data_IF_294060920189
#
_entry.id   IF_294060920189
#
_cell.length_a   1.000
_cell.length_b   1.000
_cell.length_c   1.000
_cell.angle_alpha   90.00
_cell.angle_beta   90.00
_cell.angle_gamma   90.00
#
_symmetry.space_group_name_H-M   'P 1'
#
loop_
_entity.id
_entity.type
_entity.pdbx_description
1 polymer ?
#
# COMPACT_ATOMS: atom_id res chain seq x y z
N UNK A 1 -10.11 -96.23 -20.19
CA UNK A 1 -11.01 -95.23 -21.12
C UNK A 1 -11.46 -93.91 -19.67
N UNK A 2 -10.59 -93.50 -19.95
CA UNK A 2 -10.28 -91.85 -18.92
C UNK A 2 -10.93 -90.71 -19.77
N UNK A 3 -11.92 -89.77 -19.64
CA UNK A 3 -12.03 -88.95 -19.99
C UNK A 3 -12.21 -87.59 -19.62
N UNK A 4 -11.67 -86.63 -20.12
CA UNK A 4 -11.10 -85.84 -19.50
C UNK A 4 -12.06 -84.47 -20.29
N UNK A 5 -12.94 -84.09 -18.84
CA UNK A 5 -13.62 -82.76 -19.46
C UNK A 5 -12.59 -81.33 -19.07
N UNK A 6 -12.36 -80.73 -21.01
CA UNK A 6 -11.96 -79.19 -20.30
C UNK A 6 -13.10 -78.36 -20.06
N UNK A 7 -12.60 -77.85 -19.30
CA UNK A 7 -13.65 -76.83 -18.34
C UNK A 7 -13.14 -74.90 -18.91
N UNK A 8 -13.64 -74.63 -20.21
CA UNK A 8 -13.26 -72.91 -20.63
C UNK A 8 -13.83 -72.29 -19.49
N UNK A 9 -13.16 -71.35 -18.87
CA UNK A 9 -13.30 -70.35 -18.35
C UNK A 9 -13.39 -69.13 -18.96
N UNK A 10 -14.29 -68.19 -19.17
CA UNK A 10 -14.33 -67.30 -19.36
C UNK A 10 -14.22 -66.02 -18.93
N UNK A 11 -12.86 -65.44 -18.97
CA UNK A 11 -12.51 -64.34 -18.27
C UNK A 11 -13.42 -62.83 -18.50
N UNK A 12 -14.29 -62.54 -18.50
CA UNK A 12 -14.65 -61.45 -18.37
C UNK A 12 -13.95 -60.05 -17.92
N UNK A 13 -13.22 -59.36 -18.69
CA UNK A 13 -12.11 -58.46 -18.24
C UNK A 13 -12.90 -57.22 -18.39
N UNK A 14 -14.04 -56.56 -16.99
CA UNK A 14 -13.92 -55.57 -16.85
C UNK A 14 -12.88 -54.51 -16.71
N UNK A 15 -13.20 -53.74 -17.89
CA UNK A 15 -12.08 -52.42 -17.94
C UNK A 15 -12.70 -51.53 -17.59
N UNK A 16 -12.22 -51.35 -15.81
CA UNK A 16 -12.02 -50.26 -15.39
C UNK A 16 -11.62 -48.64 -15.95
N UNK A 17 -12.58 -48.53 -16.70
CA UNK A 17 -11.86 -46.59 -16.87
C UNK A 17 -11.82 -45.90 -15.43
N UNK A 18 -10.33 -45.60 -15.36
CA UNK A 18 -10.22 -45.47 -14.09
C UNK A 18 -9.74 -43.57 -14.76
N UNK A 19 -10.50 -43.14 -14.37
CA UNK A 19 -10.33 -41.44 -14.33
C UNK A 19 -9.13 -40.97 -13.37
N UNK A 20 -7.93 -40.94 -14.20
CA UNK A 20 -6.85 -40.55 -13.10
C UNK A 20 -7.56 -38.54 -13.09
N UNK A 21 -7.73 -38.14 -11.93
CA UNK A 21 -8.21 -37.32 -11.54
C UNK A 21 -6.54 -37.31 -11.22
N UNK A 22 -5.68 -36.52 -12.47
CA UNK A 22 -4.54 -35.62 -12.36
C UNK A 22 -4.90 -34.81 -10.82
N UNK A 23 -3.69 -35.48 -9.73
CA UNK A 23 -3.32 -34.78 -8.23
C UNK A 23 -2.83 -33.20 -9.41
N UNK A 24 -3.61 -32.30 -9.03
CA UNK A 24 -2.89 -30.75 -9.46
C UNK A 24 -1.57 -30.44 -8.35
N UNK A 25 -0.29 -30.54 -8.88
CA UNK A 25 0.58 -29.93 -8.09
C UNK A 25 0.52 -29.06 -7.12
N UNK A 26 0.61 -29.09 -6.04
CA UNK A 26 0.92 -27.88 -5.04
C UNK A 26 1.98 -26.58 -5.42
N UNK A 27 0.92 -25.54 -5.40
CA UNK A 27 1.86 -24.22 -5.86
C UNK A 27 1.87 -23.29 -4.99
N UNK A 28 2.99 -22.18 -5.05
CA UNK A 28 3.06 -21.40 -3.83
C UNK A 28 2.86 -20.10 -4.25
N UNK A 29 2.11 -19.53 -4.20
CA UNK A 29 1.57 -18.07 -4.67
C UNK A 29 2.52 -16.92 -3.94
N UNK A 30 3.32 -16.27 -4.59
CA UNK A 30 4.01 -15.34 -3.36
C UNK A 30 3.84 -13.91 -3.88
N UNK A 31 3.09 -13.20 -2.74
CA UNK A 31 2.88 -11.79 -2.83
C UNK A 31 3.89 -10.98 -2.20
N UNK A 32 4.61 -9.89 -2.88
CA UNK A 32 5.14 -8.78 -1.81
C UNK A 32 4.20 -8.02 -1.78
N UNK A 33 4.16 -7.14 -0.91
CA UNK A 33 2.61 -6.36 -0.40
C UNK A 33 3.19 -4.80 0.27
N UNK A 34 3.03 -4.05 -0.11
CA UNK A 34 2.59 -2.32 1.46
C UNK A 34 2.21 -3.13 2.36
N UNK A 35 3.07 -2.74 3.80
CA UNK A 35 2.41 -3.46 4.88
C UNK A 35 0.96 -2.81 5.41
N UNK A 36 0.36 -1.58 4.60
CA UNK A 36 -0.76 -1.21 4.53
C UNK A 36 -1.87 -2.02 4.09
N UNK A 37 -1.29 -3.19 3.27
CA UNK A 37 -2.11 -4.11 2.67
C UNK A 37 -2.53 -5.58 3.03
N UNK A 38 -1.82 -5.46 4.51
CA UNK A 38 -1.23 -6.91 5.23
C UNK A 38 -2.59 -7.57 5.60
N UNK A 39 -3.57 -6.86 6.17
CA UNK A 39 -4.73 -7.23 6.19
C UNK A 39 -5.73 -7.16 5.46
N UNK A 40 -6.17 -6.96 4.51
CA UNK A 40 -7.23 -7.17 3.77
C UNK A 40 -6.72 -8.24 2.11
N UNK A 41 -5.34 -8.40 2.69
CA UNK A 41 -4.75 -8.97 1.56
C UNK A 41 -4.45 -10.60 1.90
N UNK A 42 -4.27 -10.60 3.34
CA UNK A 42 -5.12 -12.27 4.22
C UNK A 42 -6.17 -12.64 4.17
N UNK A 43 -6.76 -11.80 4.34
CA UNK A 43 -8.75 -11.86 3.78
C UNK A 43 -8.71 -12.15 2.62
N UNK A 44 -8.22 -11.83 1.40
CA UNK A 44 -7.98 -11.83 0.34
C UNK A 44 -7.47 -13.25 -0.22
N UNK A 45 -6.18 -13.92 0.45
CA UNK A 45 -5.76 -15.00 0.52
C UNK A 45 -6.41 -16.09 0.72
N UNK A 46 -6.83 -16.05 2.17
CA UNK A 46 -8.05 -16.95 2.35
C UNK A 46 -9.35 -17.41 1.40
N UNK A 47 -9.60 -16.46 0.62
CA UNK A 47 -11.20 -16.69 0.06
C UNK A 47 -10.15 -17.43 -1.10
N UNK A 48 -9.07 -16.64 -1.90
CA UNK A 48 -8.22 -17.30 -2.85
C UNK A 48 -8.37 -19.12 -2.61
N UNK A 49 -7.70 -19.12 -1.29
CA UNK A 49 -7.13 -20.58 -1.40
C UNK A 49 -8.39 -21.36 -1.20
N UNK A 50 -9.43 -21.25 -0.99
CA UNK A 50 -10.70 -21.79 -0.60
C UNK A 50 -10.95 -22.30 -1.98
N UNK A 51 -10.86 -21.19 -2.73
CA UNK A 51 -11.68 -21.61 -4.19
C UNK A 51 -10.17 -22.41 -5.32
N UNK A 52 -9.28 -22.40 -4.62
CA UNK A 52 -7.87 -22.80 -5.22
C UNK A 52 -7.70 -24.05 -4.33
N UNK A 53 -7.56 -25.16 -3.63
CA UNK A 53 -6.95 -26.05 -2.93
C UNK A 53 -5.57 -26.25 -2.73
N UNK A 54 -5.07 -26.08 -4.12
CA UNK A 54 -3.63 -26.94 -4.33
C UNK A 54 -2.57 -25.85 -4.38
N UNK A 55 -3.05 -24.20 -4.27
CA UNK A 55 -2.34 -22.88 -4.01
C UNK A 55 -2.44 -22.53 -2.75
N UNK A 56 -1.27 -22.27 -2.16
CA UNK A 56 -0.65 -21.91 -0.71
C UNK A 56 -0.35 -20.11 -1.32
N UNK A 57 -0.62 -19.48 -0.03
CA UNK A 57 -0.66 -18.21 -1.25
C UNK A 57 0.28 -17.17 0.26
N UNK A 58 1.37 -16.95 -0.18
CA UNK A 58 2.42 -16.37 0.76
C UNK A 58 2.37 -15.15 0.69
N UNK A 59 2.18 -14.57 1.93
CA UNK A 59 2.48 -12.52 1.39
C UNK A 59 3.38 -12.38 2.80
N UNK A 60 4.22 -11.54 1.53
CA UNK A 60 5.59 -10.60 2.56
C UNK A 60 4.86 -9.26 2.86
N UNK A 61 4.89 -8.90 3.49
CA UNK A 61 4.49 -7.43 4.01
C UNK A 61 5.75 -6.41 4.29
N UNK A 62 6.15 -5.09 3.93
CA UNK A 62 6.97 -4.39 4.49
C UNK A 62 6.82 -2.78 3.36
N UNK A 63 7.55 -1.89 3.99
CA UNK A 63 7.89 -0.64 3.09
C UNK A 63 7.52 -1.30 1.78
N UNK A 64 6.76 -0.45 0.57
CA UNK A 64 6.81 -0.30 -0.38
C UNK A 64 8.22 -0.58 -1.62
N UNK A 65 9.10 0.27 -1.47
CA UNK A 65 10.24 0.83 -1.78
C UNK A 65 11.51 -0.74 -1.29
N UNK A 66 11.41 -1.00 0.02
CA UNK A 66 11.74 -1.99 0.57
C UNK A 66 11.28 -3.39 0.01
N UNK A 67 10.27 -4.07 -0.34
CA UNK A 67 9.58 -5.11 -1.63
C UNK A 67 9.96 -4.65 -2.63
N UNK A 68 9.83 -4.12 -3.24
CA UNK A 68 10.41 -3.60 -4.51
C UNK A 68 11.95 -4.19 -4.97
N UNK A 69 12.66 -3.77 -3.56
CA UNK A 69 14.04 -3.29 -3.87
C UNK A 69 14.56 -5.31 -3.99
N UNK A 70 13.63 -5.47 -2.66
CA UNK A 70 14.12 -7.03 -2.38
C UNK A 70 13.69 -7.88 -3.57
N UNK A 71 12.88 -7.44 -4.30
CA UNK A 71 12.15 -8.39 -5.24
C UNK A 71 13.03 -8.34 -6.72
N UNK A 72 13.36 -6.96 -7.04
CA UNK A 72 14.69 -6.92 -7.98
C UNK A 72 15.95 -7.93 -7.51
N UNK A 73 16.11 -7.56 -6.42
CA UNK A 73 17.42 -8.16 -5.54
C UNK A 73 17.55 -9.87 -6.06
N UNK A 74 16.11 -10.86 -5.97
CA UNK A 74 16.03 -11.89 -5.92
C UNK A 74 16.16 -12.28 -7.53
N UNK A 75 15.40 -11.56 -8.11
CA UNK A 75 15.59 -11.58 -9.57
C UNK A 75 17.39 -11.63 -10.39
N UNK A 76 17.76 -10.84 -9.87
CA UNK A 76 19.00 -10.01 -10.04
C UNK A 76 19.76 -11.56 -9.84
N UNK A 77 19.45 -12.14 -9.10
CA UNK A 77 19.82 -13.11 -8.16
C UNK A 77 20.02 -14.31 -8.78
N UNK A 78 19.13 -14.71 -9.85
CA UNK A 78 18.74 -15.90 -10.36
C UNK A 78 17.86 -16.88 -9.44
N UNK A 79 17.57 -16.43 -8.02
CA UNK A 79 15.96 -16.52 -7.16
C UNK A 79 14.84 -16.54 -8.10
N UNK A 80 13.72 -17.79 -7.62
CA UNK A 80 12.15 -16.85 -7.63
C UNK A 80 11.96 -15.90 -7.41
N UNK A 81 11.23 -14.49 -8.12
CA UNK A 81 10.53 -13.52 -7.81
C UNK A 81 9.57 -13.87 -6.97
N UNK A 82 9.03 -13.09 -6.50
CA UNK A 82 7.65 -12.64 -5.83
C UNK A 82 6.84 -13.19 -7.46
N UNK A 83 5.75 -13.80 -7.54
CA UNK A 83 4.14 -13.35 -8.23
C UNK A 83 3.87 -12.18 -8.53
N UNK A 84 3.16 -11.17 -7.59
CA UNK A 84 2.79 -10.38 -7.44
C UNK A 84 3.48 -9.00 -6.86
N UNK A 85 3.94 -7.86 -7.16
CA UNK A 85 3.89 -6.92 -6.34
C UNK A 85 2.47 -5.92 -6.31
N UNK A 86 2.74 -5.38 -4.59
CA UNK A 86 1.58 -4.50 -4.55
C UNK A 86 2.15 -3.47 -3.73
N UNK A 87 2.01 -2.42 -4.36
CA UNK A 87 2.67 -1.00 -3.89
C UNK A 87 1.88 -0.39 -3.53
N UNK A 88 2.11 0.74 -2.43
CA UNK A 88 0.76 1.88 -1.59
C UNK A 88 1.47 2.80 -1.87
N UNK A 89 2.45 3.34 -3.30
CA UNK A 89 2.68 4.43 -4.77
C UNK A 89 2.54 3.15 -5.83
N UNK A 90 1.68 3.82 -6.42
CA UNK A 90 1.43 2.87 -7.58
C UNK A 90 3.11 3.80 -8.44
N UNK A 91 3.76 4.81 -8.68
CA UNK A 91 4.70 5.38 -9.19
C UNK A 91 5.69 4.83 -8.96
N UNK A 92 6.43 3.85 -8.14
CA UNK A 92 7.27 3.23 -7.26
C UNK A 92 7.55 2.20 -8.32
N UNK A 93 5.87 1.43 -8.78
CA UNK A 93 6.63 0.31 -9.95
C UNK A 93 6.86 0.66 -11.12
N UNK A 94 6.29 1.49 -12.52
CA UNK A 94 7.09 1.82 -12.66
C UNK A 94 8.94 2.55 -12.96
N UNK A 95 8.89 3.30 -12.15
CA UNK A 95 10.05 4.32 -11.63
C UNK A 95 11.04 2.96 -11.40
N UNK A 96 10.76 1.83 -10.91
CA UNK A 96 11.89 1.29 -10.18
C UNK A 96 12.00 -0.30 -11.08
N UNK A 97 11.21 -0.59 -11.64
CA UNK A 97 10.84 -1.75 -12.37
C UNK A 97 11.10 -2.14 -13.55
N UNK A 98 10.31 -1.34 -14.70
CA UNK A 98 10.42 -1.18 -16.14
C UNK A 98 11.60 -0.93 -16.64
N UNK A 99 12.26 -0.03 -16.21
CA UNK A 99 13.74 0.12 -16.71
C UNK A 99 14.68 -1.16 -17.03
N UNK A 100 14.55 -2.47 -15.42
CA UNK A 100 15.10 -3.25 -15.71
C UNK A 100 14.04 -4.42 -15.98
N UNK A 101 13.45 -4.01 -16.66
CA UNK A 101 12.75 -5.24 -17.27
C UNK A 101 11.76 -6.63 -16.15
N UNK A 102 11.76 -5.91 -14.78
CA UNK A 102 11.16 -6.38 -13.61
C UNK A 102 9.56 -6.48 -13.53
N UNK A 103 8.88 -5.91 -14.67
CA UNK A 103 7.66 -5.46 -14.54
C UNK A 103 7.04 -4.79 -15.81
N UNK A 104 6.13 -4.92 -16.45
CA UNK A 104 5.80 -4.33 -17.82
C UNK A 104 4.58 -3.15 -17.91
N UNK A 105 3.65 -3.45 -16.81
CA UNK A 105 2.70 -2.64 -16.47
C UNK A 105 2.29 -2.68 -14.58
N UNK A 106 1.43 -1.56 -14.59
CA UNK A 106 0.83 -1.38 -13.54
C UNK A 106 -0.77 -1.12 -13.47
N UNK A 107 -1.28 -1.93 -12.76
CA UNK A 107 -2.79 -1.59 -12.34
C UNK A 107 -2.93 -0.94 -11.54
N UNK A 108 -3.70 0.67 -11.27
CA UNK A 108 -3.95 1.38 -10.55
C UNK A 108 -5.40 1.07 -9.58
N UNK A 109 -5.46 0.34 -8.75
CA UNK A 109 -6.49 -0.53 -8.32
C UNK A 109 -7.36 0.07 -6.91
N UNK A 110 -6.54 0.89 -5.97
CA UNK A 110 -7.18 1.47 -4.69
C UNK A 110 -6.56 2.78 -4.30
N UNK A 111 -7.29 3.58 -3.46
CA UNK A 111 -6.76 4.90 -3.14
C UNK A 111 -6.81 4.74 -1.57
N UNK A 112 -6.24 5.82 -0.65
CA UNK A 112 -5.89 5.77 0.13
C UNK A 112 -6.18 7.45 1.20
N UNK A 113 -6.18 7.29 2.28
CA UNK A 113 -5.66 8.90 2.93
C UNK A 113 -5.00 9.13 4.10
N UNK A 114 -4.29 10.16 3.89
CA UNK A 114 -3.41 10.64 5.30
C UNK A 114 -4.22 10.80 6.60
N UNK A 115 -4.07 10.46 7.71
CA UNK A 115 -4.07 10.74 8.95
C UNK A 115 -3.55 10.52 9.99
N UNK A 116 -4.10 11.40 10.94
CA UNK A 116 -3.23 11.42 12.09
C UNK A 116 -4.11 10.33 13.09
N UNK A 117 -3.56 9.27 13.33
CA UNK A 117 -3.86 8.13 14.58
C UNK A 117 -3.43 8.50 15.56
N UNK A 118 -4.27 8.04 16.42
CA UNK A 118 -4.00 8.24 18.43
C UNK A 118 -4.59 6.82 19.17
N UNK A 119 -4.24 6.91 20.62
CA UNK A 119 -4.93 5.86 21.15
C UNK A 119 -5.54 6.82 22.67
N UNK A 120 -6.49 6.49 23.04
CA UNK A 120 -8.11 7.13 24.18
C UNK A 120 -7.00 8.20 24.71
N UNK A 121 -5.94 7.84 24.86
CA UNK A 121 -4.69 8.60 26.43
C UNK A 121 -4.19 9.66 25.68
N UNK A 122 -4.21 9.65 24.50
CA UNK A 122 -3.15 10.68 23.51
C UNK A 122 -3.12 11.91 24.29
N UNK A 123 -2.04 12.99 24.86
CA UNK A 123 -2.02 14.24 25.42
C UNK A 123 -2.69 14.69 24.15
N UNK A 124 -3.64 16.13 24.66
CA UNK A 124 -4.71 16.98 24.09
C UNK A 124 -5.09 16.32 22.80
N UNK A 125 -5.59 15.09 22.65
CA UNK A 125 -6.83 14.81 21.42
C UNK A 125 -7.94 14.96 21.79
N UNK A 126 -8.43 14.96 22.52
CA UNK A 126 -9.57 15.81 23.03
C UNK A 126 -9.87 16.92 22.91
N UNK A 127 -8.44 17.79 22.91
CA UNK A 127 -8.47 19.36 22.23
C UNK A 127 -8.37 19.48 20.95
N UNK A 128 -8.08 18.85 20.34
CA UNK A 128 -7.96 18.35 18.79
C UNK A 128 -9.49 18.12 18.00
N UNK A 129 -9.82 17.25 18.57
CA UNK A 129 -11.48 17.16 18.35
C UNK A 129 -12.00 17.55 18.90
N UNK A 130 -12.14 18.42 19.74
CA UNK A 130 -12.89 19.97 20.27
C UNK A 130 -12.58 20.72 19.21
N UNK A 131 -11.45 20.78 17.93
CA UNK A 131 -10.57 21.97 17.31
C UNK A 131 -10.10 23.50 18.52
N UNK A 132 -10.19 23.14 19.72
CA UNK A 132 -9.47 24.21 20.78
C UNK A 132 -8.31 24.26 20.44
N UNK A 133 -7.59 22.70 19.94
CA UNK A 133 -6.21 23.25 19.28
C UNK A 133 -5.64 22.48 17.92
N UNK A 134 -4.99 22.69 17.50
CA UNK A 134 -4.64 22.24 15.94
C UNK A 134 -3.65 21.07 16.43
N UNK A 135 -4.00 19.85 15.26
CA UNK A 135 -2.89 18.82 15.65
C UNK A 135 -1.27 19.00 15.40
N UNK A 136 -0.76 20.36 14.31
CA UNK A 136 0.23 21.05 14.25
C UNK A 136 1.13 21.34 15.86
N UNK A 137 0.06 21.80 16.35
CA UNK A 137 0.69 22.89 17.91
C UNK A 137 0.85 21.81 18.57
N UNK A 138 0.09 21.01 18.39
CA UNK A 138 0.43 19.18 19.36
C UNK A 138 1.24 18.59 19.07
N UNK A 139 2.08 18.37 17.99
CA UNK A 139 2.99 17.69 17.94
C UNK A 139 4.11 18.57 17.68
N UNK A 140 4.16 19.95 17.70
CA UNK A 140 5.82 20.64 18.51
C UNK A 140 5.91 20.60 19.85
N UNK A 141 5.04 19.86 20.48
CA UNK A 141 5.48 19.91 21.93
C UNK A 141 6.59 18.58 22.42
N UNK A 142 7.52 19.04 22.66
CA UNK A 142 8.14 18.26 22.98
C UNK A 142 7.85 17.18 23.99
N UNK A 143 6.99 17.11 24.31
CA UNK A 143 6.56 16.26 25.43
C UNK A 143 5.52 14.91 25.07
N UNK A 144 5.16 15.53 23.81
CA UNK A 144 4.01 14.09 22.62
C UNK A 144 5.10 13.68 22.04
N UNK A 145 5.04 12.45 22.41
CA UNK A 145 5.85 11.56 21.06
C UNK A 145 4.87 11.42 19.66
N UNK A 146 5.24 11.42 18.57
CA UNK A 146 4.87 10.96 17.35
C UNK A 146 5.73 10.30 16.31
N UNK A 147 5.31 9.59 15.46
CA UNK A 147 6.03 9.08 14.52
C UNK A 147 5.38 9.18 13.04
N UNK A 148 6.07 8.54 12.25
CA UNK A 148 5.65 8.01 10.70
C UNK A 148 6.94 6.85 10.50
N UNK A 149 6.94 6.56 9.10
CA UNK A 149 8.10 5.87 8.95
C UNK A 149 8.76 6.40 7.74
N UNK A 150 9.96 5.54 7.50
CA UNK A 150 11.17 6.01 7.04
C UNK A 150 10.99 6.12 5.29
N UNK A 151 10.97 7.58 4.86
CA UNK A 151 10.61 8.22 3.41
C UNK A 151 11.52 7.67 2.61
N UNK A 152 12.69 7.04 2.40
CA UNK A 152 13.40 6.34 1.68
C UNK A 152 12.97 4.58 1.82
N UNK A 153 12.16 4.16 2.42
CA UNK A 153 11.82 2.97 2.66
C UNK A 153 9.88 2.62 2.56
N UNK A 154 8.91 3.48 2.93
CA UNK A 154 8.21 3.64 3.11
C UNK A 154 7.15 4.78 2.12
N UNK A 155 5.94 4.37 1.38
CA UNK A 155 5.49 5.60 0.68
C UNK A 155 4.51 6.40 1.78
N UNK A 156 4.28 5.85 3.26
CA UNK A 156 3.69 6.28 4.03
C UNK A 156 4.43 7.11 4.98
N UNK A 157 5.73 6.97 4.56
CA UNK A 157 6.80 7.99 5.35
C UNK A 157 7.22 9.73 4.97
N UNK A 158 7.37 9.32 3.49
CA UNK A 158 7.80 10.47 2.70
C UNK A 158 6.00 11.37 2.45
N UNK A 159 4.99 10.77 2.39
CA UNK A 159 3.91 11.22 2.40
C UNK A 159 3.62 11.86 3.56
N UNK A 160 3.99 11.93 4.91
CA UNK A 160 3.38 12.18 6.26
C UNK A 160 4.83 13.53 6.20
N UNK A 161 5.97 13.44 5.33
CA UNK A 161 6.60 14.79 5.31
C UNK A 161 6.22 16.18 4.53
N UNK A 162 5.52 15.12 3.59
CA UNK A 162 4.45 16.29 2.81
C UNK A 162 3.62 17.08 3.24
N UNK A 163 2.71 15.98 4.35
CA UNK A 163 1.60 16.33 5.42
C UNK A 163 2.34 17.83 6.05
N UNK A 164 3.48 17.35 6.23
CA UNK A 164 3.97 18.96 7.28
C UNK A 164 3.93 19.96 5.97
N UNK A 165 4.81 19.93 5.27
CA UNK A 165 4.69 21.10 4.49
C UNK A 165 3.33 21.39 3.47
N UNK A 166 2.54 20.84 2.78
CA UNK A 166 0.91 20.93 2.52
C UNK A 166 0.30 22.41 3.52
N UNK A 167 0.99 21.54 5.28
CA UNK A 167 -0.33 21.83 6.56
C UNK A 167 0.51 23.67 6.83
N UNK A 168 2.09 23.49 6.20
CA UNK A 168 2.48 24.80 6.10
C UNK A 168 2.42 25.83 5.56
N UNK A 169 2.21 25.47 3.81
CA UNK A 169 1.20 26.24 2.75
C UNK A 169 -0.19 26.65 3.45
N UNK A 170 -0.99 25.71 3.56
CA UNK A 170 -2.39 25.76 3.52
C UNK A 170 -2.50 26.52 4.91
N UNK A 171 -2.07 26.50 5.69
CA UNK A 171 -2.93 27.16 6.86
C UNK A 171 -2.15 28.45 7.24
N UNK A 172 -0.78 28.57 6.43
CA UNK A 172 -0.02 29.79 6.65
C UNK A 172 0.33 30.48 5.19
N UNK A 173 1.28 29.92 4.88
CA UNK A 173 2.07 30.50 3.41
C UNK A 173 0.86 30.91 2.89
N UNK A 174 -0.25 30.12 2.48
CA UNK A 174 -1.16 30.35 1.30
C UNK A 174 -2.25 31.01 1.74
N UNK A 175 -2.45 30.91 3.13
CA UNK A 175 -4.10 30.68 3.90
C UNK A 175 -5.34 31.79 3.24
N UNK A 176 -4.74 32.54 2.91
CA UNK A 176 -5.56 33.25 2.26
C UNK A 176 -5.57 33.15 0.27
N UNK A 177 -4.90 32.66 -0.11
CA UNK A 177 -5.76 31.55 -1.19
C UNK A 177 -6.75 31.18 -1.07
N UNK A 178 -6.98 30.04 0.06
CA UNK A 178 -8.30 29.40 0.44
C UNK A 178 -8.81 29.97 1.49
N UNK A 179 -9.18 31.38 1.23
CA UNK A 179 -10.02 31.74 1.96
C UNK A 179 -9.61 31.81 3.92
N UNK A 180 -8.62 31.57 4.46
CA UNK A 180 -8.07 31.06 5.51
C UNK A 180 -7.48 32.27 6.27
N UNK A 181 -7.47 32.48 7.58
CA UNK A 181 -6.58 33.28 8.19
C UNK A 181 -5.51 32.53 8.55
N UNK A 182 -4.06 33.71 8.22
CA UNK A 182 -2.79 32.52 8.61
C UNK A 182 -2.39 32.12 10.13
N UNK A 183 -2.16 30.93 10.23
CA UNK A 183 -2.33 30.57 11.70
C UNK A 183 -0.47 30.40 11.90
N UNK A 184 -0.18 31.38 12.79
CA UNK A 184 1.22 31.63 12.64
C UNK A 184 1.72 30.04 13.45
N UNK A 185 1.20 28.81 14.08
CA UNK A 185 1.26 28.17 14.64
C UNK A 185 1.90 27.22 13.95
N UNK A 186 1.88 27.53 12.33
CA UNK A 186 1.76 26.36 11.15
C UNK A 186 3.32 27.21 10.32
N UNK A 187 3.59 27.77 11.18
CA UNK A 187 4.78 28.54 9.98
C UNK A 187 6.00 27.65 10.52
N UNK A 188 6.91 27.77 9.80
CA UNK A 188 8.24 26.94 10.34
C UNK A 188 7.54 25.60 10.68
N UNK A 189 6.54 25.22 10.31
CA UNK A 189 5.65 23.81 11.02
C UNK A 189 6.95 22.16 10.49
N UNK A 190 7.03 22.16 9.58
CA UNK A 190 8.21 21.69 8.98
C UNK A 190 9.55 21.33 9.41
N UNK A 191 10.45 22.06 9.37
CA UNK A 191 11.41 21.91 10.07
C UNK A 191 11.38 22.30 11.77
N UNK A 192 10.60 22.44 12.54
CA UNK A 192 10.46 22.26 13.95
C UNK A 192 9.66 20.68 13.92
N UNK A 193 8.93 20.47 13.18
CA UNK A 193 9.42 18.85 13.46
C UNK A 193 9.91 18.13 12.97
N UNK A 194 10.22 18.11 11.60
CA UNK A 194 11.39 17.12 11.57
C UNK A 194 12.79 17.81 10.98
N UNK A 195 13.76 18.27 12.03
CA UNK A 195 14.60 18.64 12.11
C UNK A 195 15.49 18.34 10.97
N UNK A 196 16.79 19.22 9.91
CA UNK A 196 17.55 18.28 9.29
C UNK A 196 17.89 19.21 7.65
N UNK A 197 18.61 17.96 7.19
CA UNK A 197 18.98 18.56 5.77
C UNK A 197 17.79 17.40 5.21
N UNK A 198 17.56 18.13 3.64
CA UNK A 198 16.59 17.28 3.04
C UNK A 198 17.00 15.35 2.77
N UNK A 199 18.27 15.39 2.31
CA UNK A 199 18.74 13.94 2.45
C UNK A 199 18.78 13.01 3.89
N UNK A 200 18.60 13.95 4.97
CA UNK A 200 18.56 13.30 6.57
C UNK A 200 17.24 13.40 7.38
N UNK A 201 16.15 14.49 6.66
CA UNK A 201 15.22 13.91 7.55
C UNK A 201 14.20 13.45 7.60
N UNK A 202 13.72 12.70 8.52
CA UNK A 202 12.54 11.41 8.86
C UNK A 202 13.36 10.56 8.70
N UNK A 203 14.50 10.12 8.53
CA UNK A 203 15.25 8.66 8.18
C UNK A 203 15.71 8.38 9.41
N UNK A 204 15.81 9.05 10.72
CA UNK A 204 15.94 8.78 12.35
C UNK A 204 15.26 9.51 13.22
N UNK A 205 14.86 8.91 13.91
CA UNK A 205 14.04 9.35 15.02
C UNK A 205 14.74 10.08 16.03
N UNK A 206 14.35 11.67 15.75
CA UNK A 206 14.87 12.83 16.85
C UNK A 206 14.23 13.16 17.42
N UNK A 207 14.57 13.42 18.89
CA UNK A 207 13.82 14.92 19.94
C UNK A 207 12.58 13.76 20.68
N UNK A 208 11.30 13.92 19.82
CA UNK A 208 9.74 13.58 20.21
C UNK A 208 9.78 12.81 18.98
N UNK A 209 10.12 12.80 17.67
CA UNK A 209 9.92 11.93 16.32
C UNK A 209 10.16 10.50 16.61
N UNK A 210 9.85 9.53 16.32
CA UNK A 210 9.79 8.13 16.36
C UNK A 210 9.78 8.07 14.50
N UNK A 211 10.72 7.36 13.99
CA UNK A 211 10.79 6.61 12.80
C UNK A 211 10.24 5.24 12.87
N UNK A 212 10.27 4.81 11.88
CA UNK A 212 10.36 3.03 11.75
C UNK A 212 10.40 2.53 10.34
N UNK A 213 10.66 1.64 9.82
CA UNK A 213 11.39 0.77 8.61
C UNK A 213 9.94 1.00 7.75
N UNK A 214 8.39 0.74 8.56
CA UNK A 214 7.05 0.66 7.79
C UNK A 214 6.37 1.35 8.89
N UNK A 215 4.79 1.96 8.21
CA UNK A 215 4.32 2.64 9.36
C UNK A 215 3.22 1.53 10.12
N UNK A 216 2.92 0.63 9.67
CA UNK A 216 2.36 -0.52 10.42
C UNK A 216 3.14 -0.98 11.47
N UNK A 217 4.39 -0.30 11.75
CA UNK A 217 4.87 -1.64 13.07
C UNK A 217 4.94 0.19 14.74
N UNK A 218 4.43 1.18 13.85
CA UNK A 218 4.02 2.38 14.72
C UNK A 218 2.17 2.00 15.31
N UNK A 219 1.58 1.06 15.31
CA UNK A 219 0.38 0.76 15.01
C UNK A 219 0.76 -0.02 16.49
N UNK A 220 1.82 -0.75 16.55
CA UNK A 220 1.95 -1.32 17.90
C UNK A 220 2.60 -0.16 18.96
N UNK A 221 3.54 0.43 18.58
CA UNK A 221 3.45 1.92 19.52
C UNK A 221 2.61 2.68 19.79
N UNK A 222 1.60 2.88 19.29
CA UNK A 222 0.09 3.22 19.89
C UNK A 222 -0.46 2.61 20.71
N UNK A 223 -0.74 0.79 20.60
CA UNK A 223 -0.91 0.17 21.21
C UNK A 223 -0.48 -0.04 22.81
N UNK A 224 0.90 -0.27 22.63
CA UNK A 224 1.67 -0.37 24.32
C UNK A 224 1.54 1.39 24.52
N UNK A 225 1.52 2.34 23.99
CA UNK A 225 0.99 3.71 24.67
C UNK A 225 2.91 4.25 24.50
N UNK A 226 3.77 3.72 24.10
CA UNK A 226 4.99 4.53 23.72
C UNK A 226 5.07 5.40 22.88
N UNK A 227 4.16 5.80 22.11
CA UNK A 227 3.50 6.17 21.13
C UNK A 227 2.65 7.19 21.54
N UNK A 228 2.50 8.42 21.29
CA UNK A 228 0.88 9.35 20.96
C UNK A 228 0.24 9.16 20.30
N UNK A 229 0.77 9.72 19.33
CA UNK A 229 0.51 9.75 17.72
C UNK A 229 1.06 9.06 16.58
N UNK A 230 0.58 9.05 15.55
CA UNK A 230 1.29 8.18 14.56
C UNK A 230 0.51 8.77 13.20
N UNK A 231 1.74 8.80 12.08
CA UNK A 231 1.02 9.38 10.61
C UNK A 231 0.80 7.65 9.97
N UNK A 232 -0.44 7.99 9.50
CA UNK A 232 -0.78 6.67 8.60
C UNK A 232 -1.85 6.69 7.37
N UNK A 233 -2.04 5.54 6.99
CA UNK A 233 -3.48 5.47 6.16
C UNK A 233 -4.92 5.41 6.71
N UNK A 234 -5.67 5.94 6.89
CA UNK A 234 -7.35 5.90 7.21
C UNK A 234 -7.31 4.31 7.41
N UNK A 235 -7.09 3.65 6.23
CA UNK A 235 -7.39 2.17 6.36
C UNK A 235 -7.29 1.54 7.32
N UNK A 236 -5.79 1.43 7.24
CA UNK A 236 -4.74 1.06 9.02
C UNK A 236 -5.44 1.30 9.87
N UNK A 237 -5.91 2.67 9.84
CA UNK A 237 -6.64 3.21 11.17
C UNK A 237 -7.64 2.15 11.46
N UNK A 238 -8.92 1.86 10.44
CA UNK A 238 -10.11 1.34 10.31
C UNK A 238 -9.72 -0.43 10.97
N UNK A 239 -8.41 -0.51 9.91
CA UNK A 239 -8.29 -1.84 10.40
C UNK A 239 -7.96 -2.34 11.71
N UNK A 240 -7.30 -1.49 12.56
CA UNK A 240 -6.68 -1.50 13.72
C UNK A 240 -7.35 -0.67 14.89
N UNK A 241 -8.55 -0.47 14.44
CA UNK A 241 -9.73 0.45 15.39
C UNK A 241 -8.74 1.61 16.76
N UNK A 242 -7.66 2.05 15.46
CA UNK A 242 -7.46 3.63 16.08
C UNK A 242 -8.03 4.67 15.71
N UNK A 243 -8.37 5.45 17.08
CA UNK A 243 -9.10 6.73 16.40
C UNK A 243 -7.92 7.43 15.91
N UNK A 244 -8.39 8.41 14.59
CA UNK A 244 -7.67 9.17 14.29
C UNK A 244 -8.41 10.47 13.91
N UNK A 245 -7.48 11.58 13.40
CA UNK A 245 -7.87 12.80 13.17
C UNK A 245 -7.85 12.90 11.72
N UNK A 246 -8.80 13.51 10.96
CA UNK A 246 -8.86 14.01 10.02
C UNK A 246 -8.33 14.49 9.14
N UNK A 247 -7.30 14.85 8.49
CA UNK A 247 -6.80 16.10 7.88
C UNK A 247 -7.33 16.82 7.16
N UNK A 248 -7.25 18.18 6.47
CA UNK A 248 -7.88 19.12 6.13
C UNK A 248 -7.66 18.29 4.42
N UNK A 249 -8.42 18.15 3.32
CA UNK A 249 -8.47 17.65 1.96
C UNK A 249 -7.01 18.14 1.07
N UNK A 250 -7.01 19.51 1.70
CA UNK A 250 -5.66 19.83 0.78
C UNK A 250 -4.16 19.68 1.50
N UNK A 251 -4.20 18.63 2.60
CA UNK A 251 -3.07 18.57 3.13
C UNK A 251 -3.09 16.89 3.25
N UNK A 252 -4.28 16.04 3.32
CA UNK A 252 -4.38 14.93 3.32
C UNK A 252 -3.97 13.88 2.27
N UNK A 253 -3.34 14.28 0.94
CA UNK A 253 -3.23 13.58 -0.17
C UNK A 253 -4.03 12.92 -0.58
N UNK A 254 -5.47 12.81 -0.53
CA UNK A 254 -6.45 11.88 -1.13
C UNK A 254 -7.62 12.66 -2.24
N UNK A 255 -7.30 13.85 -2.55
CA UNK A 255 -8.44 14.47 -3.35
C UNK A 255 -7.89 14.72 -4.43
N UNK A 256 -8.87 14.69 -5.48
CA UNK A 256 -8.26 15.36 -7.07
C UNK A 256 -9.22 16.55 -7.57
N UNK A 257 -8.80 17.10 -8.24
CA UNK A 257 -10.11 18.40 -9.30
C UNK A 257 -9.56 19.67 -8.54
N UNK A 258 -10.46 20.52 -8.04
CA UNK A 258 -10.35 21.88 -7.59
C UNK A 258 -10.50 21.89 -6.04
N UNK A 259 -9.49 22.81 -5.44
CA UNK A 259 -9.97 23.18 -3.89
C UNK A 259 -10.65 24.59 -4.03
N UNK A 260 -12.19 24.32 -3.58
CA UNK A 260 -12.75 24.96 -3.19
C UNK A 260 -13.16 26.01 -3.91
N UNK A 261 -13.25 27.42 -4.63
CA UNK A 261 -13.28 27.83 -5.22
C UNK A 261 -11.99 29.15 -5.40
N UNK A 262 -11.08 28.48 -5.16
CA UNK A 262 -9.58 28.98 -5.15
C UNK A 262 -9.00 28.94 -6.66
N UNK A 263 -9.54 28.56 -7.31
CA UNK A 263 -8.66 28.25 -8.71
C UNK A 263 -7.20 27.46 -8.71
N UNK A 264 -7.26 27.05 -7.46
CA UNK A 264 -5.91 25.45 -7.35
C UNK A 264 -6.17 24.39 -7.40
N UNK A 265 -5.69 23.73 -8.27
CA UNK A 265 -6.59 21.89 -8.18
C UNK A 265 -5.70 21.18 -7.22
N UNK A 266 -6.06 20.00 -6.41
CA UNK A 266 -5.48 19.52 -5.57
C UNK A 266 -3.87 18.85 -5.74
N UNK A 267 -4.03 18.55 -7.00
CA UNK A 267 -2.78 18.14 -8.00
C UNK A 267 -1.46 18.63 -7.92
N UNK A 268 -2.11 20.52 -8.52
CA UNK A 268 -0.74 21.63 -8.38
C UNK A 268 -0.26 21.43 -6.88
N UNK A 269 -1.35 21.63 -6.03
CA UNK A 269 -0.88 22.20 -4.70
C UNK A 269 -0.14 20.80 -4.05
N UNK A 270 -0.34 19.62 -4.24
CA UNK A 270 -0.05 18.19 -3.65
C UNK A 270 1.55 18.54 -4.35
N UNK A 271 1.57 19.06 -5.41
CA UNK A 271 3.04 18.88 -6.20
C UNK A 271 3.91 19.93 -5.95
N UNK A 272 3.63 21.28 -4.39
CA UNK A 272 4.10 21.81 -4.31
C UNK A 272 5.13 21.55 -2.84
N UNK A 273 4.34 19.82 -2.48
CA UNK A 273 5.46 19.76 -1.23
C UNK A 273 6.51 18.57 -2.09
N UNK A 274 7.18 18.23 -1.76
CA UNK A 274 8.50 17.42 -2.21
C UNK A 274 9.72 16.72 -1.35
N UNK A 275 10.13 15.78 -1.14
CA UNK A 275 10.73 14.79 -0.96
C UNK A 275 12.13 14.58 -1.58
N UNK A 276 13.19 14.21 -1.06
CA UNK A 276 14.29 14.22 -1.33
C UNK A 276 14.38 11.99 -1.38
N UNK A 277 13.94 11.42 -2.24
CA UNK A 277 14.13 9.80 -1.80
C UNK A 277 15.28 9.02 -2.13
N UNK A 278 15.69 8.13 -1.59
CA UNK A 278 16.87 7.45 -2.29
C UNK A 278 16.26 6.50 -3.42
N UNK A 279 17.04 6.69 -4.58
CA UNK A 279 17.30 5.52 -5.63
C UNK A 279 17.74 4.34 -5.48
N UNK A 280 17.55 3.30 -6.45
CA UNK A 280 18.05 1.93 -6.21
C UNK A 280 19.22 2.00 -6.37
N UNK A 281 20.02 3.08 -6.97
CA UNK A 281 21.51 3.55 -7.27
C UNK A 281 22.12 4.14 -6.36
N UNK A 282 21.43 4.42 -5.24
CA UNK A 282 21.96 5.42 -4.08
C UNK A 282 21.90 6.85 -4.03
N UNK A 283 21.60 7.34 -5.27
CA UNK A 283 21.62 8.33 -5.69
C UNK A 283 20.16 8.80 -4.45
N UNK A 284 19.99 10.29 -4.93
CA UNK A 284 18.66 10.96 -4.26
C UNK A 284 18.02 11.59 -5.72
N UNK A 285 16.78 11.46 -5.81
CA UNK A 285 15.89 12.23 -7.11
C UNK A 285 14.45 12.62 -5.63
N UNK A 286 14.04 13.65 -6.33
CA UNK A 286 13.22 14.44 -6.30
C UNK A 286 11.56 13.96 -6.25
N UNK A 287 10.34 13.59 -5.11
CA UNK A 287 9.74 13.26 -5.65
C UNK A 287 8.46 14.22 -4.88
N UNK A 288 7.83 14.38 -5.81
CA UNK A 288 7.01 15.40 -5.43
C UNK A 288 5.19 14.82 -4.85
N UNK A 289 4.65 15.76 -4.34
CA UNK A 289 3.05 15.01 -3.61
C UNK A 289 2.14 14.62 -4.70
N UNK A 290 1.44 13.27 -4.53
CA UNK A 290 0.36 13.48 -5.52
C UNK A 290 -0.57 12.85 -4.55
N UNK A 291 -1.73 12.57 -5.04
CA UNK A 291 -2.69 11.93 -4.45
C UNK A 291 -2.51 10.30 -4.14
N UNK A 292 -2.95 9.87 -2.77
CA UNK A 292 -2.21 8.22 -2.38
C UNK A 292 -3.28 7.24 -3.32
N UNK A 293 -2.37 6.54 -4.26
CA UNK A 293 -3.36 5.65 -5.01
C UNK A 293 -2.13 4.35 -4.94
N UNK A 294 -2.70 2.95 -4.94
CA UNK A 294 -2.16 1.68 -5.00
C UNK A 294 -2.04 1.13 -6.26
N UNK A 295 -0.89 0.75 -6.85
CA UNK A 295 -0.54 -0.34 -7.76
C UNK A 295 0.09 -1.46 -7.28
N UNK A 296 -0.47 -2.44 -8.33
CA UNK A 296 -0.23 -4.28 -8.46
C UNK A 296 0.15 -4.23 -10.14
N UNK A 297 1.45 -4.87 -9.54
CA UNK A 297 1.71 -5.71 -10.60
C UNK A 297 2.04 -6.97 -11.12
N UNK A 298 2.07 -8.18 -11.77
CA UNK A 298 2.98 -9.33 -11.69
C UNK A 298 4.33 -9.49 -12.06
N UNK A 299 5.41 -9.83 -11.57
CA UNK A 299 6.86 -9.77 -11.96
C UNK A 299 6.62 -10.44 -13.48
N UNK A 300 7.68 -10.29 -14.23
CA UNK A 300 7.98 -10.59 -15.82
C UNK A 300 8.52 -12.19 -15.86
N UNK A 301 9.01 -12.29 -14.73
CA UNK A 301 9.72 -14.01 -14.45
C UNK A 301 8.65 -14.12 -12.96
N UNK A 302 7.30 -14.33 -12.79
CA UNK A 302 6.48 -14.88 -12.23
C UNK A 302 6.42 -16.08 -11.95
N UNK A 303 6.77 -16.78 -11.28
CA UNK A 303 6.79 -18.69 -11.30
C UNK A 303 5.66 -19.11 -11.33
N UNK A 304 4.37 -18.50 -11.04
CA UNK A 304 2.77 -18.39 -10.96
C UNK A 304 1.91 -17.33 -11.29
N UNK A 305 2.65 -17.23 -12.79
CA UNK A 305 1.49 -15.87 -13.21
C UNK A 305 0.13 -16.28 -13.60
N UNK A 306 -0.41 -17.42 -13.69
CA UNK A 306 -1.68 -17.66 -13.67
C UNK A 306 -2.56 -17.68 -12.67
N UNK A 307 -1.88 -18.44 -11.56
CA UNK A 307 -2.69 -17.73 -10.30
C UNK A 307 -2.43 -16.30 -9.61
N UNK A 308 -1.24 -15.91 -9.71
CA UNK A 308 -1.34 -14.42 -9.88
C UNK A 308 -2.61 -13.43 -10.68
N UNK A 309 -2.77 -14.30 -11.93
CA UNK A 309 -3.21 -13.03 -12.83
C UNK A 309 -4.93 -13.74 -11.80
N UNK A 310 -5.39 -14.83 -11.30
CA UNK A 310 -6.06 -15.20 -10.93
C UNK A 310 -6.78 -13.93 -9.13
N UNK A 311 -5.78 -14.35 -8.73
CA UNK A 311 -5.81 -13.20 -7.21
C UNK A 311 -6.54 -11.91 -7.43
N UNK A 312 -5.08 -11.29 -8.75
CA UNK A 312 -5.54 -10.33 -9.14
C UNK A 312 -7.03 -10.09 -9.59
N UNK A 313 -7.70 -11.02 -10.26
CA UNK A 313 -9.24 -11.10 -10.60
C UNK A 313 -9.46 -10.84 -9.12
N UNK A 314 -9.48 -11.56 -8.60
CA UNK A 314 -10.11 -11.87 -7.00
C UNK A 314 -10.17 -10.38 -6.52
N UNK A 315 -9.02 -9.90 -6.54
CA UNK A 315 -9.09 -8.61 -5.96
C UNK A 315 -9.70 -7.45 -6.62
N UNK A 316 -10.55 -7.37 -7.61
CA UNK A 316 -10.85 -6.54 -8.86
C UNK A 316 -12.29 -6.76 -8.34
N UNK A 317 -12.94 -7.93 -8.53
CA UNK A 317 -14.86 -8.60 -8.31
C UNK A 317 -15.04 -8.38 -7.09
N UNK A 318 -16.07 -8.40 -6.86
CA UNK A 318 -17.69 -7.95 -5.96
C UNK A 318 -17.26 -8.60 -4.94
N UNK A 319 -16.24 -9.85 -4.41
CA UNK A 319 -15.58 -10.51 -3.14
C UNK A 319 -14.67 -9.37 -2.40
N UNK A 320 -13.69 -9.15 -3.50
CA UNK A 320 -12.16 -8.08 -3.43
C UNK A 320 -12.94 -6.55 -2.83
N UNK A 321 -14.25 -6.66 -3.43
CA UNK A 321 -14.52 -5.14 -3.44
C UNK A 321 -15.49 -5.10 -1.90
N UNK A 322 -15.86 -5.88 -1.53
CA UNK A 322 -16.11 -5.97 0.07
C UNK A 322 -15.04 -6.53 0.96
N UNK A 323 -13.98 -6.90 0.73
CA UNK A 323 -13.13 -7.34 1.65
C UNK A 323 -12.45 -5.78 1.95
N UNK A 324 -11.99 -5.15 0.61
CA UNK A 324 -11.28 -4.29 0.51
C UNK A 324 -11.72 -2.33 1.11
N UNK A 325 -12.96 -2.75 0.93
CA UNK A 325 -13.63 -1.15 0.79
C UNK A 325 -14.97 -1.07 2.27
N UNK A 326 -15.64 -2.16 2.64
CA UNK A 326 -16.89 -2.48 3.78
C UNK A 326 -15.99 -3.11 4.79
N UNK A 327 -14.94 -4.07 4.55
CA UNK A 327 -14.50 -4.81 5.70
C UNK A 327 -13.35 -4.07 6.56
N UNK A 328 -12.48 -3.47 5.25
CA UNK A 328 -11.17 -2.67 5.87
C UNK A 328 -10.87 -1.14 5.44
N UNK A 329 -11.94 -0.83 5.18
CA UNK A 329 -11.37 0.80 5.19
C UNK A 329 -10.90 1.16 3.53
N UNK A 330 -10.66 0.70 3.01
CA UNK A 330 -9.96 0.81 1.81
C UNK A 330 -10.74 1.15 0.26
N UNK A 331 -10.95 2.55 -0.12
CA UNK A 331 -11.57 2.35 -1.14
C UNK A 331 -10.80 1.85 -2.80
N UNK A 332 -11.58 0.95 -3.38
CA UNK A 332 -11.22 0.37 -4.70
C UNK A 332 -11.53 1.73 -5.63
N UNK A 333 -10.41 2.03 -6.74
CA UNK A 333 -10.72 2.79 -7.95
C UNK A 333 -12.02 1.68 -9.18
N UNK A 334 -12.87 2.37 -9.78
CA UNK A 334 -13.77 1.65 -10.42
C UNK A 334 -13.92 2.70 -11.15
N UNK A 335 -13.56 2.44 -12.82
CA UNK A 335 -13.11 1.09 -12.69
C UNK A 335 -11.32 1.24 -12.44
N UNK A 336 -10.85 0.59 -12.06
CA UNK A 336 -9.15 0.68 -11.82
C UNK A 336 -8.86 0.41 -13.57
N UNK A 337 -7.10 1.46 -13.77
CA UNK A 337 -6.65 1.93 -14.83
C UNK A 337 -5.31 1.15 -14.95
N UNK A 338 -5.11 0.85 -15.48
CA UNK A 338 -3.61 0.29 -16.45
C UNK A 338 -2.78 1.31 -17.14
N UNK A 339 -1.53 1.20 -16.99
CA UNK A 339 -0.69 2.48 -17.65
C UNK A 339 -0.23 1.33 -18.96
N UNK A 340 0.18 0.43 -19.61
CA UNK A 340 0.46 -0.54 -20.35
C UNK A 340 -0.46 -1.58 -20.79
N UNK A 341 -2.04 -1.16 -20.80
CA UNK A 341 -3.02 -1.88 -20.49
C UNK A 341 -3.02 -3.20 -21.66
N UNK A 342 -2.21 -2.77 -22.92
CA UNK A 342 -2.12 -4.38 -24.01
C UNK A 342 -0.80 -5.24 -23.30
N UNK A 343 -0.07 -5.18 -22.18
CA UNK A 343 0.28 -5.68 -22.22
C UNK A 343 -0.07 -7.36 -21.01
N UNK A 344 -1.44 -6.46 -20.77
CA UNK A 344 -2.01 -7.76 -18.97
C UNK A 344 -2.35 -8.50 -19.93
N UNK A 345 -2.19 -9.77 -18.69
CA UNK A 345 -2.92 -11.43 -19.83
C UNK A 345 -4.30 -10.76 -19.58
N UNK A 346 -4.48 -11.86 -20.63
CA UNK A 346 -6.02 -11.15 -21.41
C UNK A 346 -6.90 -11.76 -20.17
N UNK A 347 -6.91 -12.14 -19.39
CA UNK A 347 -8.13 -12.46 -17.96
C UNK A 347 -8.42 -10.95 -17.42
N UNK A 348 -7.61 -10.15 -17.29
CA UNK A 348 -7.44 -8.88 -16.74
C UNK A 348 -7.75 -7.53 -17.58
N UNK A 349 -7.39 -7.90 -19.05
CA UNK A 349 -7.32 -6.78 -19.98
C UNK A 349 -9.31 -6.06 -19.96
N UNK A 350 -10.04 -6.42 -19.62
CA UNK A 350 -11.26 -6.52 -19.30
C UNK A 350 -12.17 -5.52 -17.64
N UNK A 351 -11.05 -6.15 -17.10
CA UNK A 351 -11.58 -5.54 -16.18
C UNK A 351 -10.77 -3.96 -15.53
N UNK A 352 -9.99 -3.17 -16.26
CA UNK A 352 -9.45 -2.35 -16.26
C UNK A 352 -9.34 -1.05 -17.45
N UNK A 353 -9.78 -0.18 -17.00
CA UNK A 353 -9.44 1.10 -18.41
C UNK A 353 -7.73 1.47 -18.50
N UNK A 354 -7.97 2.22 -19.72
CA UNK A 354 -6.65 2.74 -20.27
C UNK A 354 -5.91 3.85 -19.14
N UNK A 355 -5.21 3.86 -18.70
CA UNK A 355 -4.75 5.17 -17.53
C UNK A 355 -4.58 6.83 -18.14
#
# INVERSE_FOLDING_TARGET
MVVVALVMTLVLASGIIGCSEEEEEARTLSIYLAGSLSVPFEQLAALYEEDNPNVDVLLESGGSATMISKAITKQDADEDPPDIMASADYALIPDRMYEGGYAEWTIIFARNTMVLCYKDNAPFASDIVAGSRTWYDVLRNENVKWGHSDPDADPCGYRSMMVFQLAEQYYYAQAATFGLTPDGKANGLYDACIPGTDQARGRASQGNEVVRSKSVDLVTLLETGDLDYAFEYRSVAVQHELNYIELADAVNLAQVGEIGDSGVTYEDFYAEASVQLKTSSGEYSETKGAAVVYGITILNEAPNAGDAAGFIKLLLSADGKQVMEVDNGQPLLDPPKCDNRDDLPSALKKLVEEL
#
